data_IF_556680451016
#
_entry.id   IF_556680451016
#
_cell.length_a   1.000
_cell.length_b   1.000
_cell.length_c   1.000
_cell.angle_alpha   90.00
_cell.angle_beta   90.00
_cell.angle_gamma   90.00
#
_symmetry.space_group_name_H-M   'P 1'
#
loop_
_entity.id
_entity.type
_entity.pdbx_description
1 polymer ?
#
# COMPACT_ATOMS: atom_id res chain seq x y z
N UNK A 1 -64.75 -66.68 -9.13
CA UNK A 1 -65.66 -65.87 -8.96
C UNK A 1 -65.40 -65.06 -7.96
N UNK A 2 -65.08 -63.92 -7.28
CA UNK A 2 -64.94 -62.39 -8.39
C UNK A 2 -63.11 -61.87 -8.25
N UNK A 3 -62.77 -61.29 -9.44
CA UNK A 3 -61.42 -61.00 -10.01
C UNK A 3 -61.67 -59.49 -9.57
N UNK A 4 -60.86 -59.25 -8.66
CA UNK A 4 -60.82 -57.51 -8.13
C UNK A 4 -60.09 -56.79 -9.26
N UNK A 5 -60.68 -55.91 -9.97
CA UNK A 5 -59.85 -54.73 -10.79
C UNK A 5 -59.68 -54.01 -10.08
N UNK A 6 -57.99 -53.36 -10.27
CA UNK A 6 -57.27 -52.46 -9.69
C UNK A 6 -57.50 -51.63 -10.62
N UNK A 7 -58.11 -50.26 -10.79
CA UNK A 7 -58.11 -49.53 -11.40
C UNK A 7 -57.08 -48.01 -11.28
N UNK A 8 -56.05 -48.66 -12.06
CA UNK A 8 -55.00 -47.52 -11.78
C UNK A 8 -55.29 -46.32 -12.65
N UNK A 9 -55.54 -45.40 -11.88
CA UNK A 9 -55.96 -43.84 -12.01
C UNK A 9 -53.87 -43.30 -12.65
N UNK A 10 -54.39 -43.21 -13.90
CA UNK A 10 -52.94 -42.01 -14.34
C UNK A 10 -52.70 -40.63 -14.07
N UNK A 11 -51.91 -40.95 -13.49
CA UNK A 11 -50.99 -39.41 -13.26
C UNK A 11 -50.91 -38.55 -14.70
N UNK A 12 -51.86 -37.52 -14.91
CA UNK A 12 -51.78 -36.72 -15.87
C UNK A 12 -50.76 -36.15 -15.97
N UNK A 13 -49.88 -36.23 -16.76
CA UNK A 13 -48.29 -35.29 -16.75
C UNK A 13 -48.88 -34.18 -17.08
N UNK A 14 -48.92 -32.92 -16.10
CA UNK A 14 -49.09 -31.44 -16.70
C UNK A 14 -48.12 -30.72 -17.50
N UNK A 15 -48.77 -31.01 -18.30
CA UNK A 15 -47.73 -30.12 -19.81
C UNK A 15 -47.52 -28.80 -19.52
N UNK A 16 -46.31 -28.20 -19.62
CA UNK A 16 -46.48 -26.80 -19.39
C UNK A 16 -46.70 -25.88 -20.54
N UNK A 17 -47.58 -25.46 -20.45
CA UNK A 17 -47.83 -24.57 -21.85
C UNK A 17 -46.80 -23.16 -22.43
N UNK A 18 -46.56 -22.98 -23.44
CA UNK A 18 -45.67 -22.80 -24.80
C UNK A 18 -46.06 -20.83 -23.89
N UNK A 19 -47.07 -20.48 -23.82
CA UNK A 19 -47.48 -19.54 -23.23
C UNK A 19 -46.98 -18.95 -21.76
N UNK A 20 -46.58 -19.79 -20.71
CA UNK A 20 -45.47 -19.09 -19.81
C UNK A 20 -44.41 -19.58 -19.50
N UNK A 21 -43.69 -20.25 -21.16
CA UNK A 21 -42.21 -20.35 -20.96
C UNK A 21 -41.60 -18.74 -21.55
N UNK A 22 -42.36 -18.16 -22.31
CA UNK A 22 -41.66 -16.54 -22.71
C UNK A 22 -41.51 -15.84 -21.32
N UNK A 23 -42.55 -15.52 -20.28
CA UNK A 23 -42.23 -14.62 -19.20
C UNK A 23 -40.93 -15.18 -18.36
N UNK A 24 -41.67 -16.72 -18.53
CA UNK A 24 -40.29 -17.25 -17.82
C UNK A 24 -38.73 -17.45 -18.20
N UNK A 25 -38.68 -17.23 -19.34
CA UNK A 25 -37.41 -16.88 -19.89
C UNK A 25 -36.73 -15.37 -19.93
N UNK A 26 -38.18 -14.78 -19.81
CA UNK A 26 -37.62 -13.16 -19.43
C UNK A 26 -37.58 -12.87 -17.97
N UNK A 27 -37.80 -13.22 -17.58
CA UNK A 27 -37.67 -13.23 -15.90
C UNK A 27 -36.34 -13.74 -15.82
N UNK A 28 -35.86 -14.57 -16.49
CA UNK A 28 -34.83 -15.46 -15.98
C UNK A 28 -33.51 -14.66 -16.51
N UNK A 29 -33.75 -14.24 -17.99
CA UNK A 29 -32.37 -13.01 -18.66
C UNK A 29 -32.40 -11.76 -17.81
N UNK A 30 -34.01 -11.37 -17.23
CA UNK A 30 -33.55 -10.08 -16.49
C UNK A 30 -32.75 -10.68 -14.92
N UNK A 31 -32.94 -11.67 -14.56
CA UNK A 31 -32.06 -12.06 -13.67
C UNK A 31 -30.54 -12.36 -13.96
N UNK A 32 -30.26 -12.85 -14.89
CA UNK A 32 -29.16 -12.67 -14.88
C UNK A 32 -28.08 -11.51 -15.14
N UNK A 33 -28.72 -10.71 -16.26
CA UNK A 33 -28.47 -9.09 -16.22
C UNK A 33 -28.00 -8.63 -14.90
N UNK A 34 -29.01 -8.59 -14.45
CA UNK A 34 -28.84 -7.96 -13.02
C UNK A 34 -28.11 -8.32 -12.39
N UNK A 35 -27.91 -9.67 -12.43
CA UNK A 35 -26.36 -10.56 -11.42
C UNK A 35 -25.27 -9.80 -11.92
N UNK A 36 -25.09 -9.88 -13.65
CA UNK A 36 -24.10 -9.76 -14.04
C UNK A 36 -23.97 -7.88 -13.71
N UNK A 37 -24.64 -7.06 -13.92
CA UNK A 37 -24.35 -5.77 -13.75
C UNK A 37 -24.02 -5.59 -11.99
N UNK A 38 -24.51 -6.52 -11.26
CA UNK A 38 -24.14 -6.16 -9.87
C UNK A 38 -22.43 -6.41 -9.46
N UNK A 39 -22.19 -8.00 -10.43
CA UNK A 39 -20.56 -8.62 -10.30
C UNK A 39 -19.69 -7.06 -11.18
N UNK A 40 -20.42 -6.75 -12.02
CA UNK A 40 -19.40 -5.74 -12.75
C UNK A 40 -19.07 -4.34 -12.28
N UNK A 41 -20.46 -3.97 -11.28
CA UNK A 41 -20.12 -2.58 -10.63
C UNK A 41 -19.19 -3.20 -9.48
N UNK A 42 -19.49 -4.57 -8.68
CA UNK A 42 -18.61 -4.88 -7.31
C UNK A 42 -17.17 -4.60 -7.62
N UNK A 43 -16.82 -5.38 -8.88
CA UNK A 43 -15.62 -5.65 -9.73
C UNK A 43 -14.72 -4.06 -9.97
N UNK A 44 -15.81 -3.41 -10.54
CA UNK A 44 -15.49 -1.64 -10.97
C UNK A 44 -14.97 -0.73 -9.53
N UNK A 45 -16.16 -1.09 -8.46
CA UNK A 45 -15.85 -0.16 -6.95
C UNK A 45 -14.45 -0.91 -6.49
N UNK A 46 -14.53 -2.49 -6.16
CA UNK A 46 -12.99 -3.12 -5.54
C UNK A 46 -11.74 -2.49 -6.34
N UNK A 47 -12.25 -2.34 -8.09
CA UNK A 47 -10.50 -2.34 -8.78
C UNK A 47 -10.50 -0.60 -8.21
N UNK A 48 -11.30 -0.12 -8.30
CA UNK A 48 -10.85 1.64 -8.16
C UNK A 48 -10.76 1.63 -6.64
N UNK A 49 -11.04 1.12 -5.57
CA UNK A 49 -9.99 0.88 -4.44
C UNK A 49 -8.44 0.44 -3.98
N UNK A 50 -8.64 -0.59 -5.14
CA UNK A 50 -7.59 -0.96 -5.14
C UNK A 50 -6.67 -0.37 -5.95
N UNK A 51 -6.54 0.18 -6.64
CA UNK A 51 -5.55 1.24 -7.14
C UNK A 51 -5.38 2.53 -6.76
N UNK A 52 -6.16 3.27 -5.67
CA UNK A 52 -5.55 4.48 -4.80
C UNK A 52 -5.20 3.59 -3.83
N UNK A 53 -5.31 2.58 -2.82
CA UNK A 53 -4.85 1.76 -2.23
C UNK A 53 -3.08 1.10 -2.37
N UNK A 54 -3.13 0.89 -3.64
CA UNK A 54 -2.16 0.77 -4.45
C UNK A 54 -1.08 2.10 -4.23
N UNK A 55 -1.54 3.19 -5.07
CA UNK A 55 -0.58 4.44 -4.87
C UNK A 55 -0.29 4.88 -3.92
N UNK A 56 -1.13 4.43 -2.39
CA UNK A 56 -0.86 5.12 -1.27
C UNK A 56 0.28 4.10 -0.81
N UNK A 57 0.33 2.99 -0.92
CA UNK A 57 1.61 2.23 -0.36
C UNK A 57 2.85 2.24 -1.17
N UNK A 58 2.68 2.12 -2.63
CA UNK A 58 3.79 3.10 -3.31
C UNK A 58 4.77 4.04 -2.88
N UNK A 59 3.47 5.17 -2.87
CA UNK A 59 4.08 6.33 -2.40
C UNK A 59 4.70 6.39 -0.95
N UNK A 60 4.15 5.73 0.07
CA UNK A 60 5.13 5.00 1.21
C UNK A 60 6.20 4.52 1.28
N UNK A 61 6.14 3.78 0.05
CA UNK A 61 7.71 2.39 -0.11
C UNK A 61 8.39 3.39 -0.97
N UNK A 62 8.49 4.72 -1.12
CA UNK A 62 9.41 5.57 -1.81
C UNK A 62 9.94 5.96 -0.83
N UNK A 63 9.15 6.87 0.59
CA UNK A 63 9.43 7.39 1.46
C UNK A 63 10.63 6.90 2.29
N UNK A 64 10.05 5.38 2.61
CA UNK A 64 10.71 4.02 3.09
C UNK A 64 12.71 4.10 1.84
N UNK A 65 12.52 3.79 0.80
CA UNK A 65 13.78 4.00 -0.02
C UNK A 65 14.45 5.01 0.33
N UNK A 66 13.81 6.16 0.20
CA UNK A 66 14.47 7.49 0.32
C UNK A 66 15.32 7.98 1.81
N UNK A 67 14.51 7.37 2.87
CA UNK A 67 15.00 7.20 4.17
C UNK A 67 15.83 6.45 4.31
N UNK A 68 16.04 5.15 3.80
CA UNK A 68 16.48 3.88 3.99
C UNK A 68 18.66 4.47 3.14
N UNK A 69 18.39 5.31 1.79
CA UNK A 69 19.04 5.70 1.07
C UNK A 69 20.09 7.01 1.90
N UNK A 70 19.26 7.34 2.58
CA UNK A 70 20.11 8.75 3.28
C UNK A 70 20.62 8.02 4.56
N UNK A 71 20.29 7.11 5.31
CA UNK A 71 21.06 6.31 5.99
C UNK A 71 22.30 5.85 5.19
N UNK A 72 22.41 5.08 4.33
CA UNK A 72 22.94 4.41 3.40
C UNK A 72 24.31 5.49 3.02
N UNK A 73 23.65 6.65 2.47
CA UNK A 73 24.93 7.95 2.15
C UNK A 73 25.58 8.30 3.16
N UNK A 74 24.93 8.62 4.51
CA UNK A 74 25.97 8.82 5.69
C UNK A 74 26.54 7.98 5.65
N UNK A 75 26.57 6.65 6.27
CA UNK A 75 27.63 5.55 6.26
C UNK A 75 28.58 5.49 5.68
N UNK A 76 28.14 6.04 3.90
CA UNK A 76 29.24 6.58 2.94
C UNK A 76 30.28 7.75 3.42
N UNK A 77 29.24 8.64 4.11
CA UNK A 77 30.11 10.26 4.11
C UNK A 77 31.03 9.60 5.39
N UNK A 78 30.85 9.01 6.28
CA UNK A 78 31.80 8.74 7.73
C UNK A 78 32.64 8.12 6.80
N UNK A 79 32.54 7.12 6.23
CA UNK A 79 33.61 5.89 5.43
C UNK A 79 34.34 6.86 5.07
N UNK A 80 34.19 8.23 3.69
CA UNK A 80 34.59 8.99 3.41
C UNK A 80 36.16 10.02 3.95
N UNK A 81 35.17 10.43 5.26
CA UNK A 81 35.84 10.68 6.22
C UNK A 81 36.79 10.25 7.18
N UNK A 82 36.74 8.80 7.22
CA UNK A 82 37.68 8.31 7.64
C UNK A 82 38.51 8.31 6.63
N UNK A 83 38.16 7.70 5.80
CA UNK A 83 39.47 8.11 4.41
C UNK A 83 40.80 8.78 4.11
N UNK A 84 39.79 10.17 3.92
CA UNK A 84 40.09 11.27 4.09
C UNK A 84 41.52 11.26 4.86
N UNK A 85 41.41 11.30 6.72
CA UNK A 85 41.69 11.29 7.43
C UNK A 85 43.21 10.14 7.56
N UNK A 86 42.76 9.41 7.11
CA UNK A 86 43.92 8.04 6.91
C UNK A 86 45.13 8.25 5.76
N UNK A 87 44.36 8.44 4.79
CA UNK A 87 45.25 8.52 3.37
C UNK A 87 45.49 10.00 2.29
N UNK A 88 44.68 11.10 3.18
CA UNK A 88 44.86 12.40 2.78
C UNK A 88 46.05 13.47 3.16
N UNK A 89 46.99 12.55 3.33
CA UNK A 89 48.31 13.18 3.66
C UNK A 89 48.62 13.18 2.32
N UNK A 90 48.38 12.28 0.98
CA UNK A 90 48.99 13.28 -0.05
C UNK A 90 47.45 14.37 -0.64
N UNK A 91 48.26 14.78 -1.64
CA UNK A 91 47.40 16.00 -2.25
C UNK A 91 46.13 15.53 -3.29
N UNK A 92 46.68 14.14 -3.95
CA UNK A 92 45.37 13.57 -5.14
C UNK A 92 44.25 12.68 -4.28
N UNK A 93 44.89 12.15 -2.90
CA UNK A 93 43.58 11.17 -2.40
C UNK A 93 43.02 12.00 -1.35
N UNK A 94 43.69 13.04 -0.88
CA UNK A 94 42.98 13.84 -0.24
C UNK A 94 41.77 14.82 -0.88
N UNK A 95 41.82 15.21 -2.15
CA UNK A 95 40.98 15.71 -2.77
C UNK A 95 39.93 15.06 -3.49
N UNK A 96 40.09 13.62 -3.64
CA UNK A 96 39.73 12.49 -4.02
C UNK A 96 38.49 12.19 -2.74
N UNK A 97 38.73 12.03 -1.70
CA UNK A 97 38.42 11.55 -0.51
C UNK A 97 37.47 12.50 -0.04
N UNK A 98 38.04 13.96 0.09
CA UNK A 98 37.17 15.10 0.04
C UNK A 98 36.13 15.30 -0.64
N UNK A 99 36.10 14.90 -1.78
CA UNK A 99 35.41 15.36 -2.78
C UNK A 99 33.91 14.43 -2.93
N UNK A 100 34.95 13.07 -2.56
CA UNK A 100 33.82 12.06 -2.16
C UNK A 100 32.57 12.55 -0.65
N UNK A 101 33.26 12.42 0.31
CA UNK A 101 32.75 13.24 1.52
C UNK A 101 31.44 14.28 1.32
N UNK A 102 31.62 15.19 0.45
CA UNK A 102 30.87 16.01 0.23
C UNK A 102 29.87 15.95 -0.65
N UNK A 103 30.31 14.97 -1.79
CA UNK A 103 29.28 14.26 -2.83
C UNK A 103 28.14 13.39 -1.67
N UNK A 104 28.76 12.86 -0.81
CA UNK A 104 27.86 12.30 0.54
C UNK A 104 26.71 12.77 0.91
N UNK A 105 27.71 14.10 1.74
CA UNK A 105 26.53 14.57 2.27
C UNK A 105 25.79 15.44 1.73
N UNK A 106 25.66 16.05 0.07
CA UNK A 106 24.58 16.32 -0.57
C UNK A 106 24.11 15.30 -1.20
N UNK A 107 24.17 13.81 -0.97
CA UNK A 107 22.85 13.25 -0.94
C UNK A 107 22.00 13.07 0.03
N UNK A 108 22.76 12.78 1.06
CA UNK A 108 22.12 12.70 2.54
C UNK A 108 20.87 14.01 2.61
N UNK A 109 21.34 15.49 2.69
CA UNK A 109 20.61 16.61 2.38
C UNK A 109 19.55 16.42 1.90
N UNK A 110 19.59 15.88 0.52
CA UNK A 110 18.61 15.61 -0.58
C UNK A 110 17.74 15.13 -0.39
N UNK A 111 18.06 13.66 0.06
CA UNK A 111 16.98 12.75 0.55
C UNK A 111 16.17 12.68 1.42
N UNK A 112 17.02 13.79 2.94
CA UNK A 112 16.14 14.95 3.95
C UNK A 112 15.34 15.51 3.23
N UNK A 113 15.65 16.33 2.70
CA UNK A 113 14.91 17.71 1.92
C UNK A 113 13.13 16.94 1.39
N UNK A 114 13.75 15.72 0.48
CA UNK A 114 12.78 14.94 -0.54
C UNK A 114 11.15 14.63 0.35
N UNK A 115 11.89 14.19 2.06
CA UNK A 115 10.90 13.72 2.84
C UNK A 115 10.37 14.59 3.57
N UNK A 116 10.83 15.71 3.79
CA UNK A 116 10.35 16.95 4.29
C UNK A 116 9.02 17.57 3.45
N UNK A 117 9.74 17.60 1.77
CA UNK A 117 8.56 18.08 0.73
C UNK A 117 7.23 16.92 0.74
N UNK A 118 7.60 16.20 0.83
CA UNK A 118 6.64 14.65 0.54
C UNK A 118 5.34 15.00 1.32
N UNK A 119 5.26 15.27 2.67
CA UNK A 119 4.15 16.10 3.23
C UNK A 119 3.15 17.11 2.47
N UNK A 120 4.13 18.18 1.89
CA UNK A 120 2.94 19.05 1.20
C UNK A 120 2.29 18.56 0.03
N UNK A 121 2.42 17.50 -0.47
CA UNK A 121 1.65 16.80 -1.23
C UNK A 121 0.49 15.82 -1.22
N UNK A 122 0.91 15.08 0.21
CA UNK A 122 -0.32 13.93 0.38
C UNK A 122 -0.98 14.51 1.85
N UNK A 123 -1.04 15.70 2.05
CA UNK A 123 -2.13 16.24 3.21
C UNK A 123 -2.17 15.39 4.45
N UNK A 124 -1.19 14.30 4.87
CA UNK A 124 -1.07 14.24 6.52
C UNK A 124 0.12 13.51 6.83
N UNK A 125 0.76 14.11 7.80
CA UNK A 125 1.90 13.44 8.01
C UNK A 125 1.20 13.29 9.63
N UNK A 126 0.86 11.68 9.96
CA UNK A 126 0.12 11.25 10.72
C UNK A 126 1.47 10.60 11.61
N UNK A 127 2.45 10.56 11.20
CA UNK A 127 3.56 9.59 11.61
C UNK A 127 4.66 10.56 12.16
N UNK A 128 4.61 11.80 12.06
CA UNK A 128 5.62 12.74 12.22
C UNK A 128 6.94 12.76 11.89
N UNK A 129 7.43 11.82 10.52
CA UNK A 129 8.49 11.32 10.04
C UNK A 129 8.88 12.71 9.07
N UNK A 130 8.31 13.36 8.75
CA UNK A 130 8.77 14.85 8.15
C UNK A 130 9.33 15.74 9.40
N UNK A 131 8.61 15.90 10.65
CA UNK A 131 9.41 16.39 11.27
C UNK A 131 10.33 15.98 12.01
N UNK A 132 10.40 14.85 11.80
CA UNK A 132 12.09 13.59 12.43
C UNK A 132 13.15 13.92 10.91
N UNK A 133 12.42 13.86 10.18
CA UNK A 133 13.51 14.22 8.92
C UNK A 133 14.07 15.85 8.45
N UNK A 134 13.35 16.42 9.21
CA UNK A 134 13.75 18.23 9.39
C UNK A 134 14.73 18.36 10.25
N UNK A 135 14.42 17.49 11.82
CA UNK A 135 15.13 17.82 12.76
C UNK A 135 16.64 16.74 12.27
N UNK A 136 16.65 16.02 11.48
CA UNK A 136 17.68 14.97 11.09
C UNK A 136 18.20 16.06 10.17
N UNK A 137 17.88 16.80 9.38
CA UNK A 137 18.57 17.14 7.69
C UNK A 137 19.16 18.53 9.21
N UNK A 138 18.80 19.00 9.97
CA UNK A 138 19.46 20.21 10.44
C UNK A 138 20.71 19.72 11.39
N UNK A 139 20.39 18.43 11.99
CA UNK A 139 21.51 17.69 12.71
C UNK A 139 22.97 17.33 11.80
N UNK A 140 22.51 16.79 10.55
CA UNK A 140 23.42 16.90 9.45
C UNK A 140 24.27 17.73 9.10
N UNK A 141 23.56 19.02 9.15
CA UNK A 141 24.21 20.05 8.53
C UNK A 141 25.36 20.61 9.37
N UNK A 142 24.63 20.67 10.81
CA UNK A 142 25.17 20.70 11.77
C UNK A 142 26.57 19.83 12.48
N UNK A 143 26.50 18.50 12.02
CA UNK A 143 27.46 17.88 11.51
C UNK A 143 28.68 17.73 11.22
N UNK A 144 28.15 18.30 9.61
CA UNK A 144 29.10 18.59 8.36
C UNK A 144 29.84 19.87 8.89
N UNK A 145 29.56 20.99 9.20
CA UNK A 145 29.97 22.02 9.80
C UNK A 145 31.40 21.67 10.67
N UNK A 146 31.15 20.71 11.81
CA UNK A 146 32.14 20.18 12.68
C UNK A 146 33.34 19.69 11.81
N UNK A 147 32.97 18.45 11.09
CA UNK A 147 33.54 18.22 10.08
C UNK A 147 34.80 19.18 9.38
N UNK A 148 34.22 19.71 8.93
CA UNK A 148 34.76 21.08 8.13
C UNK A 148 35.63 21.79 9.00
N UNK A 149 35.49 22.32 10.24
CA UNK A 149 35.92 22.93 11.33
C UNK A 149 37.34 21.86 11.73
N UNK A 150 36.61 20.97 11.99
CA UNK A 150 38.18 19.95 12.42
C UNK A 150 39.04 19.32 11.53
N UNK A 151 38.82 19.44 10.14
CA UNK A 151 39.79 20.27 9.11
C UNK A 151 40.30 20.77 9.07
N UNK A 152 39.73 21.97 9.09
CA UNK A 152 40.71 23.22 8.86
C UNK A 152 41.48 23.77 10.24
N UNK A 153 41.07 23.24 11.24
CA UNK A 153 41.76 23.23 12.80
C UNK A 153 43.18 22.60 12.65
N UNK A 154 43.43 21.56 11.77
CA UNK A 154 44.35 20.77 11.43
C UNK A 154 45.20 20.97 10.05
N UNK A 155 44.45 21.92 9.73
CA UNK A 155 45.44 22.21 8.52
C UNK A 155 47.18 22.25 8.53
N UNK A 156 47.57 21.02 7.66
CA UNK A 156 49.00 21.19 7.66
C UNK A 156 49.40 20.17 8.75
N UNK A 157 48.98 19.62 9.67
CA UNK A 157 49.42 18.80 10.60
C UNK A 157 48.63 17.51 10.11
N UNK A 158 48.79 16.43 10.98
CA UNK A 158 48.75 15.11 10.88
C UNK A 158 46.91 15.15 11.66
N UNK A 159 46.33 14.50 10.31
CA UNK A 159 45.06 14.35 9.76
C UNK A 159 44.24 13.61 10.76
N UNK A 160 44.96 12.54 11.81
CA UNK A 160 44.75 11.45 12.46
C UNK A 160 44.11 12.36 13.91
N UNK A 161 44.57 13.65 14.25
CA UNK A 161 44.44 13.96 15.50
C UNK A 161 42.29 14.39 15.20
N UNK A 162 42.51 14.92 14.06
CA UNK A 162 40.69 15.48 13.58
C UNK A 162 40.22 14.57 14.18
N UNK A 163 40.33 12.81 13.91
CA UNK A 163 39.48 11.82 14.17
C UNK A 163 39.38 12.00 15.63
N UNK A 164 40.30 12.07 16.34
CA UNK A 164 40.30 11.98 17.49
C UNK A 164 39.05 12.74 18.34
N UNK A 165 39.34 13.81 18.33
CA UNK A 165 38.43 15.06 18.39
C UNK A 165 37.11 14.98 18.12
N UNK A 166 36.55 14.36 17.11
CA UNK A 166 35.71 13.83 16.39
C UNK A 166 35.07 12.37 16.94
N UNK A 167 35.93 12.09 18.12
CA UNK A 167 35.33 10.90 17.83
C UNK A 167 33.76 10.16 18.34
N UNK A 168 32.95 9.58 17.41
CA UNK A 168 31.49 8.95 17.54
C UNK A 168 30.57 9.92 17.72
N UNK A 169 30.86 11.25 16.98
CA UNK A 169 30.01 12.63 16.92
C UNK A 169 29.05 12.11 16.07
N UNK A 170 29.31 11.15 15.01
CA UNK A 170 28.42 10.66 13.64
C UNK A 170 27.39 9.47 14.48
N UNK A 171 27.15 8.78 15.67
CA UNK A 171 26.86 7.61 16.20
C UNK A 171 25.32 7.76 16.49
N UNK A 172 25.16 9.33 17.09
CA UNK A 172 23.58 9.35 17.25
C UNK A 172 22.61 9.67 15.87
N UNK A 173 23.71 10.55 15.08
CA UNK A 173 22.86 10.74 13.88
C UNK A 173 22.82 9.54 12.78
N UNK A 174 23.28 8.48 12.84
CA UNK A 174 22.87 6.89 12.39
C UNK A 174 21.97 6.46 12.97
N UNK A 175 22.06 6.39 14.25
CA UNK A 175 20.99 5.97 14.94
C UNK A 175 19.23 6.21 14.76
N UNK A 176 19.38 7.83 14.64
CA UNK A 176 18.56 8.49 14.32
C UNK A 176 17.87 8.35 13.00
N UNK A 177 18.90 8.25 11.83
CA UNK A 177 18.24 7.86 10.45
C UNK A 177 17.73 6.11 10.41
N UNK A 178 18.35 5.68 10.98
CA UNK A 178 17.52 4.02 10.93
C UNK A 178 16.40 3.67 12.02
N UNK A 179 16.62 5.34 12.87
CA UNK A 179 14.92 4.66 13.53
C UNK A 179 13.84 5.83 12.59
N UNK A 180 14.03 6.64 11.80
CA UNK A 180 13.33 7.44 10.54
C UNK A 180 13.08 6.33 9.52
N UNK A 181 13.74 5.29 9.29
CA UNK A 181 13.38 4.50 8.31
C UNK A 181 12.87 3.55 9.33
N UNK A 182 12.77 2.99 10.88
CA UNK A 182 12.07 1.92 11.32
C UNK A 182 10.68 2.87 11.25
N UNK A 183 10.58 4.11 11.69
CA UNK A 183 9.07 4.84 11.84
C UNK A 183 8.58 4.74 10.29
N UNK A 184 9.16 4.90 9.20
CA UNK A 184 8.24 5.20 7.76
C UNK A 184 7.47 3.46 7.47
N UNK A 185 8.55 2.63 8.07
CA UNK A 185 8.24 0.84 7.67
C UNK A 185 6.99 0.27 8.79
N UNK A 186 7.04 1.36 9.78
CA UNK A 186 5.57 1.11 10.62
C UNK A 186 4.36 1.67 10.05
N UNK A 187 4.70 2.73 10.05
CA UNK A 187 3.57 3.62 8.53
C UNK A 187 3.42 2.68 7.85
N UNK A 188 3.95 1.95 7.11
CA UNK A 188 3.96 1.36 5.68
C UNK A 188 2.91 -0.20 6.04
N UNK A 189 3.35 -1.00 7.08
CA UNK A 189 2.54 -2.32 7.72
C UNK A 189 1.26 -1.51 7.74
N UNK A 190 1.01 -0.61 8.94
CA UNK A 190 -0.35 0.05 9.33
C UNK A 190 -0.89 -0.04 8.21
N UNK A 191 -0.73 0.65 6.87
CA UNK A 191 -1.12 1.06 5.83
C UNK A 191 -1.88 -0.24 5.08
N UNK A 192 -0.87 -1.14 5.25
CA UNK A 192 -1.36 -2.13 4.36
C UNK A 192 -2.26 -2.93 5.38
N UNK A 193 -1.91 -2.69 6.60
CA UNK A 193 -2.84 -3.83 7.45
C UNK A 193 -4.27 -3.63 7.51
N UNK A 194 -4.34 -1.85 7.63
CA UNK A 194 -5.58 -1.08 7.15
C UNK A 194 -6.67 -1.55 5.63
N UNK A 195 -5.72 -1.54 4.67
CA UNK A 195 -5.71 -1.66 3.56
C UNK A 195 -6.74 -3.37 3.25
N UNK A 196 -5.77 -4.10 4.30
CA UNK A 196 -6.17 -5.58 3.67
C UNK A 196 -7.96 -5.85 5.00
N UNK A 197 -7.66 -4.80 6.09
CA UNK A 197 -9.29 -4.85 6.59
C UNK A 197 -10.05 -4.38 6.05
N UNK A 198 -9.94 -3.17 5.58
CA UNK A 198 -10.85 -2.33 4.08
C UNK A 198 -11.46 -3.21 2.82
N UNK A 199 -10.28 -4.13 2.66
CA UNK A 199 -10.53 -5.31 1.51
C UNK A 199 -11.65 -6.25 1.92
N UNK A 200 -10.90 -6.62 3.14
CA UNK A 200 -11.94 -7.95 3.40
C UNK A 200 -13.44 -7.22 4.03
N UNK A 201 -13.67 -6.37 4.17
CA UNK A 201 -14.87 -5.61 4.61
C UNK A 201 -15.78 -5.54 3.48
N UNK A 202 -15.27 -4.94 2.30
CA UNK A 202 -15.66 -4.57 0.86
C UNK A 202 -16.05 -5.87 0.32
N UNK A 203 -15.02 -6.98 0.48
CA UNK A 203 -15.54 -8.12 -0.07
C UNK A 203 -16.59 -9.29 0.34
N UNK A 204 -17.04 -9.00 2.09
CA UNK A 204 -17.94 -9.29 2.47
C UNK A 204 -19.20 -8.49 2.06
N UNK A 205 -19.33 -7.56 2.05
CA UNK A 205 -19.72 -6.65 1.50
C UNK A 205 -21.21 -6.73 0.28
N UNK A 206 -19.60 -6.65 -0.75
CA UNK A 206 -19.87 -6.98 -1.68
C UNK A 206 -20.82 -8.28 -2.14
N UNK A 207 -20.36 -9.85 -1.58
CA UNK A 207 -20.88 -11.09 -1.58
C UNK A 207 -22.29 -10.96 -0.88
N UNK A 208 -22.46 -10.23 0.38
CA UNK A 208 -24.07 -9.91 0.74
C UNK A 208 -24.63 -9.63 0.01
N UNK A 209 -24.57 -8.08 -0.94
CA UNK A 209 -25.06 -7.84 -1.53
C UNK A 209 -25.48 -8.74 -3.01
N UNK A 210 -24.56 -9.32 -3.45
CA UNK A 210 -24.84 -10.21 -4.70
C UNK A 210 -25.74 -11.33 -3.48
N UNK A 211 -26.05 -11.86 -2.73
CA UNK A 211 -26.38 -13.08 -2.25
C UNK A 211 -28.10 -12.91 -2.03
N UNK A 212 -27.73 -11.54 -1.05
CA UNK A 212 -29.18 -11.32 -0.84
C UNK A 212 -30.00 -10.55 -2.33
N UNK A 213 -29.67 -10.40 -3.83
CA UNK A 213 -30.03 -10.12 -4.99
C UNK A 213 -29.88 -11.24 -5.48
N UNK A 214 -29.44 -12.57 -5.21
CA UNK A 214 -29.69 -13.40 -5.72
C UNK A 214 -31.24 -14.20 -5.22
N UNK A 215 -31.09 -13.97 -3.73
CA UNK A 215 -31.89 -14.89 -3.06
C UNK A 215 -33.57 -14.19 -3.40
N UNK A 216 -33.72 -12.95 -3.28
CA UNK A 216 -34.39 -12.01 -4.11
C UNK A 216 -35.06 -12.81 -5.01
N UNK A 217 -33.85 -13.11 -6.17
CA UNK A 217 -34.45 -12.99 -7.69
C UNK A 217 -35.43 -14.65 -7.29
N UNK A 218 -34.55 -15.44 -6.54
CA UNK A 218 -34.98 -17.22 -6.86
C UNK A 218 -36.43 -16.78 -6.35
N UNK A 219 -37.01 -15.77 -5.39
CA UNK A 219 -37.80 -16.00 -4.32
C UNK A 219 -39.47 -15.34 -5.47
N UNK A 220 -38.59 -14.12 -6.15
CA UNK A 220 -39.75 -13.76 -7.44
C UNK A 220 -39.60 -14.69 -8.49
N UNK A 221 -38.77 -15.29 -8.81
CA UNK A 221 -39.29 -16.28 -9.71
C UNK A 221 -40.34 -17.14 -8.95
N UNK A 222 -39.78 -17.96 -7.66
CA UNK A 222 -41.03 -18.81 -7.67
C UNK A 222 -42.20 -18.45 -7.22
N UNK A 223 -42.77 -16.95 -6.81
CA UNK A 223 -43.84 -16.43 -5.95
C UNK A 223 -44.55 -16.02 -7.60
N UNK A 224 -43.47 -15.85 -9.03
CA UNK A 224 -44.35 -16.01 -10.31
C UNK A 224 -44.75 -17.49 -10.87
N UNK A 225 -43.54 -18.23 -10.60
CA UNK A 225 -44.12 -19.84 -11.20
C UNK A 225 -45.82 -20.03 -10.50
N UNK A 226 -45.65 -20.06 -8.95
CA UNK A 226 -46.76 -20.51 -8.41
C UNK A 226 -47.95 -19.69 -8.50
N UNK A 227 -47.84 -18.09 -8.90
CA UNK A 227 -49.25 -17.33 -9.63
C UNK A 227 -49.58 -17.86 -11.06
N UNK A 228 -48.47 -17.96 -11.53
CA UNK A 228 -49.16 -18.80 -13.02
C UNK A 228 -49.32 -19.69 -12.90
N UNK A 229 -49.13 -20.86 -11.76
CA UNK A 229 -50.06 -22.71 -12.07
C UNK A 229 -51.33 -22.23 -11.35
N UNK A 230 -51.65 -21.57 -10.18
CA UNK A 230 -53.05 -20.61 -9.86
C UNK A 230 -53.57 -20.68 -10.94
N UNK A 231 -53.34 -19.91 -11.67
CA UNK A 231 -54.14 -19.33 -12.53
C UNK A 231 -54.37 -20.06 -14.01
N UNK A 232 -53.70 -21.08 -14.03
CA UNK A 232 -54.18 -21.98 -14.84
C UNK A 232 -55.01 -22.57 -14.37
N UNK A 233 -54.86 -23.71 -13.12
CA UNK A 233 -55.95 -24.12 -12.12
C UNK A 233 -57.48 -23.30 -11.77
N UNK A 234 -57.46 -22.14 -12.12
CA UNK A 234 -58.83 -21.42 -12.26
C UNK A 234 -59.66 -20.89 -13.73
N UNK A 235 -58.96 -21.75 -14.83
CA UNK A 235 -59.26 -21.48 -16.24
C UNK A 235 -59.45 -22.60 -16.82
#
# INVERSE_FOLDING_TARGET
MATVSIQQRPRAARRVKVRTLVPLAGLLGVVIVTTALIGLFGLHYAHKGYVEDMRRVEAMLVRLDEARSAQVHFKKQVQEWKNLLLRGAEQTEYRRYHAAFLAEEKQVSALLGSLVAAVGETGTDKAGWSGTAERLRTGHTALGERYRQALAAHSGGPLAAADQELRGIDRHLDVDLESLGDSIRDEVLRIRSALEARSQERYTSLRQVAGYGLALCVLLVGLFLRAAVRREQAA
#
